data_IF_778071123612
#
_entry.id   IF_778071123612
#
_cell.length_a   1.000
_cell.length_b   1.000
_cell.length_c   1.000
_cell.angle_alpha   90.00
_cell.angle_beta   90.00
_cell.angle_gamma   90.00
#
_symmetry.space_group_name_H-M   'P 1'
#
loop_
_entity.id
_entity.type
_entity.pdbx_description
1 polymer ?
#
# COMPACT_ATOMS: atom_id res chain seq x y z
N UNK A 1 -32.97 -51.12 18.11
CA UNK A 1 -31.94 -50.51 18.94
C UNK A 1 -31.15 -50.52 18.32
N UNK A 2 -30.91 -49.16 16.98
CA UNK A 2 -29.30 -49.25 15.75
C UNK A 2 -28.89 -48.36 16.16
N UNK A 3 -27.95 -48.63 16.82
CA UNK A 3 -26.45 -47.82 16.60
C UNK A 3 -26.14 -47.34 15.40
N UNK A 4 -25.97 -46.07 15.10
CA UNK A 4 -25.98 -45.36 14.35
C UNK A 4 -24.87 -44.54 14.41
N UNK A 5 -23.04 -44.87 13.80
CA UNK A 5 -21.93 -44.34 13.94
C UNK A 5 -21.81 -42.97 13.75
N UNK A 6 -21.38 -42.60 15.07
CA UNK A 6 -21.45 -41.03 14.95
C UNK A 6 -20.70 -40.12 13.82
N UNK A 7 -21.43 -39.71 13.14
CA UNK A 7 -20.71 -38.38 11.83
C UNK A 7 -19.74 -37.58 13.28
N UNK A 8 -18.67 -37.91 12.99
CA UNK A 8 -17.38 -36.84 13.52
C UNK A 8 -17.03 -35.60 12.87
N UNK A 9 -16.61 -34.68 13.83
CA UNK A 9 -16.53 -33.36 12.95
C UNK A 9 -15.57 -33.16 11.91
N UNK A 10 -14.90 -34.34 11.97
CA UNK A 10 -13.61 -34.40 10.63
C UNK A 10 -14.44 -35.26 9.65
N UNK A 11 -15.38 -35.78 9.40
CA UNK A 11 -15.87 -36.53 8.49
C UNK A 11 -16.86 -35.11 7.76
N UNK A 12 -17.18 -34.42 8.55
CA UNK A 12 -18.05 -33.08 8.11
C UNK A 12 -16.99 -32.17 7.27
N UNK A 13 -15.63 -31.89 7.80
CA UNK A 13 -14.95 -30.96 7.35
C UNK A 13 -14.06 -31.70 6.08
N UNK A 14 -13.70 -33.03 5.71
CA UNK A 14 -13.43 -34.08 4.96
C UNK A 14 -14.75 -33.76 3.78
N UNK A 15 -15.55 -33.36 4.20
CA UNK A 15 -16.69 -33.42 3.02
C UNK A 15 -17.12 -31.92 2.70
N UNK A 16 -16.26 -30.72 2.92
CA UNK A 16 -16.26 -29.71 2.09
C UNK A 16 -15.33 -29.51 1.40
N UNK A 17 -15.36 -30.01 -0.47
CA UNK A 17 -14.54 -29.43 -1.23
C UNK A 17 -13.97 -28.56 -1.64
N UNK A 18 -12.31 -28.59 -1.59
CA UNK A 18 -11.91 -27.95 -1.83
C UNK A 18 -11.67 -26.64 -2.99
N UNK A 19 -12.64 -27.01 -3.94
CA UNK A 19 -12.98 -26.17 -4.81
C UNK A 19 -13.96 -24.60 -4.17
N UNK A 20 -14.46 -24.64 -2.88
CA UNK A 20 -15.06 -23.57 -2.37
C UNK A 20 -14.46 -22.39 -2.15
N UNK A 21 -13.25 -22.32 -2.10
CA UNK A 21 -12.17 -21.57 -1.56
C UNK A 21 -10.96 -21.70 -2.46
N UNK A 22 -10.60 -21.99 -3.62
CA UNK A 22 -10.12 -22.32 -4.76
C UNK A 22 -10.42 -21.78 -6.22
N UNK A 23 -10.56 -20.09 -6.16
CA UNK A 23 -10.96 -20.00 -7.47
C UNK A 23 -11.58 -18.48 -8.10
N UNK A 24 -11.76 -17.54 -7.56
CA UNK A 24 -12.13 -16.61 -8.49
C UNK A 24 -11.69 -16.86 -9.33
N UNK A 25 -12.70 -16.82 -10.79
CA UNK A 25 -12.27 -16.65 -11.50
C UNK A 25 -11.21 -15.97 -12.29
N UNK A 26 -10.24 -15.66 -12.74
CA UNK A 26 -9.46 -14.52 -13.48
C UNK A 26 -10.25 -13.58 -13.92
N UNK A 27 -11.18 -13.81 -14.83
CA UNK A 27 -12.03 -13.00 -15.63
C UNK A 27 -13.12 -11.57 -14.43
N UNK A 28 -13.46 -12.56 -13.22
CA UNK A 28 -14.24 -11.79 -12.31
C UNK A 28 -13.21 -10.80 -11.30
N UNK A 29 -11.89 -11.22 -11.43
CA UNK A 29 -10.91 -10.47 -10.88
C UNK A 29 -10.47 -9.40 -11.43
N UNK A 30 -10.12 -9.83 -13.12
CA UNK A 30 -9.92 -8.57 -14.04
C UNK A 30 -11.03 -7.22 -14.18
N UNK A 31 -12.60 -8.10 -14.00
CA UNK A 31 -13.63 -7.33 -14.10
C UNK A 31 -13.82 -6.12 -12.32
N UNK A 32 -13.16 -6.48 -11.86
CA UNK A 32 -13.05 -5.89 -10.48
C UNK A 32 -11.93 -4.95 -10.49
N UNK A 33 -10.60 -5.07 -10.52
CA UNK A 33 -9.75 -3.85 -11.17
C UNK A 33 -9.80 -3.40 -11.83
N UNK A 34 -10.36 -3.40 -13.35
CA UNK A 34 -10.76 -2.43 -14.14
C UNK A 34 -12.00 -1.80 -13.44
N UNK A 35 -13.00 -2.19 -12.75
CA UNK A 35 -13.93 -0.78 -12.45
C UNK A 35 -13.30 0.19 -11.38
N UNK A 36 -12.47 -0.72 -10.55
CA UNK A 36 -11.91 0.47 -9.59
C UNK A 36 -11.09 1.49 -10.28
N UNK A 37 -10.02 1.06 -11.36
CA UNK A 37 -9.34 1.45 -11.96
C UNK A 37 -10.12 2.79 -12.62
N UNK A 38 -11.26 2.62 -13.29
CA UNK A 38 -11.75 3.75 -14.05
C UNK A 38 -12.25 4.26 -13.27
N UNK A 39 -12.93 4.16 -11.56
CA UNK A 39 -13.58 4.92 -11.00
C UNK A 39 -12.05 6.10 -9.96
N UNK A 40 -11.42 5.23 -9.99
CA UNK A 40 -10.59 6.26 -9.51
C UNK A 40 -9.81 7.14 -10.70
N UNK A 41 -9.93 6.74 -11.99
CA UNK A 41 -9.34 7.64 -13.17
C UNK A 41 -9.92 8.90 -13.42
N UNK A 42 -11.98 8.67 -12.53
CA UNK A 42 -12.51 9.77 -12.89
C UNK A 42 -12.06 11.06 -11.90
N UNK A 43 -11.74 10.93 -11.03
CA UNK A 43 -11.17 11.56 -9.28
C UNK A 43 -10.21 11.89 -10.13
N UNK A 44 -8.98 11.21 -10.18
CA UNK A 44 -7.88 11.87 -11.00
C UNK A 44 -8.02 12.92 -11.97
N UNK A 45 -8.79 12.71 -13.06
CA UNK A 45 -9.36 13.51 -14.21
C UNK A 45 -9.71 14.59 -13.44
N UNK A 46 -10.72 14.97 -12.23
CA UNK A 46 -11.19 15.83 -11.38
C UNK A 46 -9.60 16.74 -10.71
N UNK A 47 -9.13 15.76 -9.99
CA UNK A 47 -8.25 16.66 -10.03
C UNK A 47 -7.23 17.39 -11.13
N UNK A 48 -6.87 16.30 -12.33
CA UNK A 48 -6.41 17.04 -13.10
C UNK A 48 -6.72 18.63 -13.97
N UNK A 49 -8.03 18.30 -13.62
CA UNK A 49 -8.47 19.53 -14.37
C UNK A 49 -8.50 20.67 -13.02
N UNK A 50 -9.01 20.56 -12.03
CA UNK A 50 -8.85 21.67 -11.03
C UNK A 50 -7.80 22.48 -10.68
N UNK A 51 -5.97 21.39 -11.05
CA UNK A 51 -4.90 22.23 -11.22
C UNK A 51 -4.55 22.40 -12.39
N UNK A 52 -5.08 21.90 -13.07
CA UNK A 52 -4.93 22.19 -14.86
C UNK A 52 -3.63 21.97 -14.86
N UNK A 53 -3.54 20.70 -14.84
CA UNK A 53 -1.89 19.90 -15.27
C UNK A 53 -2.61 18.29 -15.04
N UNK A 54 -2.27 17.64 -16.15
CA UNK A 54 -1.86 16.14 -16.54
C UNK A 54 -1.13 15.24 -16.54
N UNK A 55 -0.29 15.70 -15.31
CA UNK A 55 1.04 14.86 -15.11
C UNK A 55 0.73 14.08 -13.88
N UNK A 56 -0.33 14.13 -13.04
CA UNK A 56 -1.20 13.35 -11.73
C UNK A 56 -1.74 12.37 -13.01
N UNK A 57 -2.76 12.01 -14.28
CA UNK A 57 -3.30 11.58 -14.77
C UNK A 57 -2.49 10.30 -15.10
N UNK A 58 -0.74 10.95 -15.90
CA UNK A 58 -0.01 10.08 -16.43
C UNK A 58 0.62 9.06 -15.19
N UNK A 59 0.88 10.02 -14.14
CA UNK A 59 1.53 9.50 -12.86
C UNK A 59 0.38 8.09 -12.37
N UNK A 60 -0.51 8.40 -12.53
CA UNK A 60 -1.89 7.18 -11.87
C UNK A 60 -1.18 6.43 -12.87
N UNK A 61 -1.29 6.23 -14.42
CA UNK A 61 -1.34 5.10 -15.16
C UNK A 61 -0.22 4.60 -14.90
N UNK A 62 0.63 5.52 -15.03
CA UNK A 62 2.41 4.68 -15.21
C UNK A 62 2.61 3.78 -13.86
N UNK A 63 2.02 4.16 -12.69
CA UNK A 63 1.73 3.27 -11.51
C UNK A 63 1.27 2.29 -11.20
N UNK A 64 -0.18 2.14 -11.86
CA UNK A 64 -1.49 1.19 -11.89
C UNK A 64 -0.81 0.30 -13.06
N UNK A 65 -0.02 0.41 -13.93
CA UNK A 65 0.23 -0.30 -14.99
C UNK A 65 1.83 -0.85 -14.32
N UNK A 66 2.43 -0.59 -13.74
CA UNK A 66 4.05 -0.66 -13.20
C UNK A 66 3.50 -2.04 -12.03
N UNK A 67 2.21 -1.83 -11.35
CA UNK A 67 1.70 -2.67 -10.15
C UNK A 67 0.97 -3.83 -10.56
N UNK A 68 0.07 -3.49 -11.82
CA UNK A 68 -0.52 -4.53 -12.13
C UNK A 68 0.42 -5.43 -13.49
N UNK A 69 1.93 -4.80 -13.44
CA UNK A 69 2.70 -5.81 -14.82
C UNK A 69 3.06 -6.74 -13.57
N UNK A 70 3.06 -7.13 -12.54
CA UNK A 70 3.67 -7.92 -11.40
C UNK A 70 2.44 -8.87 -11.38
N UNK A 71 1.24 -8.34 -11.56
CA UNK A 71 0.16 -9.59 -11.37
C UNK A 71 -0.78 -10.19 -12.60
N UNK A 72 -0.19 -9.41 -13.48
CA UNK A 72 -0.02 -10.03 -14.85
C UNK A 72 1.14 -11.27 -15.63
N UNK A 73 2.43 -10.31 -15.05
CA UNK A 73 3.26 -11.22 -15.99
C UNK A 73 3.75 -12.55 -15.33
N UNK A 74 2.54 -13.32 -14.17
CA UNK A 74 2.73 -13.97 -13.25
C UNK A 74 3.72 -14.21 -11.72
N UNK A 75 3.91 -13.22 -11.61
CA UNK A 75 5.33 -13.54 -10.26
C UNK A 75 4.09 -13.10 -9.30
N UNK A 76 3.21 -13.60 -8.87
CA UNK A 76 2.17 -14.07 -7.72
C UNK A 76 2.65 -14.15 -6.54
N UNK A 77 3.09 -13.51 -5.75
CA UNK A 77 3.62 -14.15 -4.58
C UNK A 77 2.53 -15.04 -3.97
N UNK A 78 3.17 -16.32 -3.53
CA UNK A 78 2.46 -17.21 -2.72
C UNK A 78 2.11 -16.87 -1.51
N UNK A 79 1.25 -17.79 -0.46
CA UNK A 79 0.49 -17.28 0.55
C UNK A 79 0.95 -16.35 1.40
N UNK A 80 1.89 -16.78 2.51
CA UNK A 80 2.86 -16.50 3.00
C UNK A 80 3.35 -14.99 2.79
N UNK A 81 4.37 -14.51 1.62
CA UNK A 81 4.82 -13.57 0.80
C UNK A 81 3.75 -12.80 0.65
N UNK A 82 2.22 -12.64 -0.54
CA UNK A 82 1.62 -12.21 -0.35
C UNK A 82 0.77 -11.11 0.70
N UNK A 83 1.16 -11.98 2.04
CA UNK A 83 1.11 -11.36 3.43
C UNK A 83 1.66 -10.17 3.92
N UNK A 84 2.77 -10.54 3.31
CA UNK A 84 3.82 -9.60 4.01
C UNK A 84 4.29 -8.46 3.36
N UNK A 85 3.73 -8.65 1.53
CA UNK A 85 3.91 -7.42 0.93
C UNK A 85 2.59 -6.66 1.47
N UNK A 86 1.13 -7.03 1.45
CA UNK A 86 0.13 -6.23 1.85
C UNK A 86 0.73 -5.65 2.78
N UNK A 87 0.83 -6.08 3.76
CA UNK A 87 1.34 -5.62 5.36
C UNK A 87 2.53 -4.61 5.14
N UNK A 88 3.66 -4.92 4.24
CA UNK A 88 4.42 -3.74 4.19
C UNK A 88 4.08 -2.29 3.19
N UNK A 89 3.36 -2.67 2.45
CA UNK A 89 2.39 -1.77 1.77
C UNK A 89 1.80 -1.13 2.41
N UNK A 90 0.90 -1.58 3.60
CA UNK A 90 -0.38 -0.71 4.24
C UNK A 90 0.58 -0.11 5.49
N UNK A 91 1.80 -0.42 5.55
CA UNK A 91 2.94 0.43 6.65
C UNK A 91 3.64 1.34 6.03
N UNK A 92 3.57 1.36 4.57
CA UNK A 92 4.78 2.33 4.39
C UNK A 92 3.44 3.26 3.69
N UNK A 93 2.25 3.06 3.27
CA UNK A 93 1.70 3.89 2.43
C UNK A 93 1.00 4.91 3.98
N UNK A 94 0.94 4.14 5.12
CA UNK A 94 0.94 4.55 6.54
C UNK A 94 1.84 5.75 7.24
N UNK A 95 3.36 4.75 7.24
CA UNK A 95 4.26 6.50 7.28
C UNK A 95 4.36 7.73 6.05
N UNK A 96 4.25 7.31 4.93
CA UNK A 96 4.62 8.25 3.69
C UNK A 96 3.29 9.47 4.13
N UNK A 97 2.03 8.76 4.73
CA UNK A 97 1.00 9.70 4.68
C UNK A 97 0.97 10.72 6.12
N UNK A 98 1.65 9.87 7.27
CA UNK A 98 2.35 10.40 8.11
C UNK A 98 3.59 11.58 8.27
N UNK A 99 4.61 11.47 7.76
CA UNK A 99 5.52 11.88 7.16
C UNK A 99 5.35 13.08 6.41
N UNK A 100 4.26 13.09 5.94
CA UNK A 100 3.77 14.15 4.63
C UNK A 100 3.11 15.04 5.60
N UNK A 101 2.10 14.92 6.25
CA UNK A 101 1.50 15.20 7.00
C UNK A 101 2.15 16.13 8.21
N UNK A 102 3.01 15.30 8.71
CA UNK A 102 4.01 16.42 10.08
C UNK A 102 5.04 17.36 9.48
N UNK A 103 5.09 17.24 8.14
CA UNK A 103 6.55 18.45 7.63
C UNK A 103 5.41 19.31 6.94
N UNK A 104 4.06 18.64 6.44
CA UNK A 104 3.42 20.11 5.90
C UNK A 104 2.70 20.78 7.00
N UNK A 105 2.65 20.16 8.22
CA UNK A 105 1.62 21.40 9.45
C UNK A 105 2.41 21.63 10.52
N UNK A 106 3.74 21.02 10.94
CA UNK A 106 4.41 21.42 11.71
C UNK A 106 5.70 22.34 11.26
N UNK A 107 6.20 23.34 12.04
CA UNK A 107 7.05 24.02 12.00
C UNK A 107 8.37 23.00 11.57
N UNK A 108 9.01 23.39 10.26
CA UNK A 108 10.25 22.41 10.32
C UNK A 108 11.40 23.52 10.47
N UNK A 109 12.33 22.89 11.14
CA UNK A 109 13.64 24.39 10.47
C UNK A 109 13.91 23.60 9.55
N UNK A 110 14.91 24.38 8.99
CA UNK A 110 15.84 24.48 7.45
C UNK A 110 16.96 23.74 7.12
N UNK A 111 17.35 23.18 8.77
CA UNK A 111 17.97 21.82 8.91
C UNK A 111 20.32 22.44 7.86
N UNK A 112 19.99 23.63 7.73
CA UNK A 112 21.03 24.17 7.00
C UNK A 112 20.89 24.73 5.49
N UNK A 113 19.80 24.11 5.13
CA UNK A 113 19.25 24.65 4.00
C UNK A 113 18.89 26.19 3.99
N UNK A 114 19.92 26.94 3.68
CA UNK A 114 19.54 28.45 3.41
C UNK A 114 18.77 29.13 2.41
N UNK A 115 18.39 30.35 2.13
CA UNK A 115 18.17 31.02 0.75
C UNK A 115 18.78 31.22 -0.32
N UNK A 116 20.21 30.97 -0.06
CA UNK A 116 21.36 30.89 -1.17
C UNK A 116 20.67 29.54 -1.84
N UNK A 117 21.07 28.67 -1.49
CA UNK A 117 21.36 26.94 -1.78
C UNK A 117 19.88 26.93 -2.63
N UNK A 118 18.52 27.00 -1.92
CA UNK A 118 17.37 27.80 -2.63
C UNK A 118 17.54 28.45 -4.03
N UNK A 119 17.71 29.73 -4.07
CA UNK A 119 17.83 30.46 -5.24
C UNK A 119 18.87 30.01 -6.18
N UNK A 120 19.88 29.09 -6.02
CA UNK A 120 20.55 28.71 -6.92
C UNK A 120 20.36 27.22 -7.40
N UNK A 121 19.17 26.48 -7.19
CA UNK A 121 18.46 25.98 -7.73
C UNK A 121 17.39 26.06 -8.84
N UNK A 122 17.16 27.10 -9.13
CA UNK A 122 16.35 28.02 -9.92
C UNK A 122 14.64 27.64 -9.84
N UNK A 123 14.53 26.78 -8.93
CA UNK A 123 13.18 26.29 -8.91
C UNK A 123 11.85 27.19 -9.09
N UNK A 124 10.95 26.81 -9.76
CA UNK A 124 9.59 27.46 -10.58
C UNK A 124 8.90 27.72 -8.93
N UNK A 125 8.55 28.90 -8.24
CA UNK A 125 8.05 29.75 -7.15
C UNK A 125 7.11 28.85 -6.56
N UNK A 126 5.87 27.90 -7.23
CA UNK A 126 4.54 27.91 -6.61
C UNK A 126 5.14 26.40 -5.69
N UNK A 127 3.97 26.58 -4.36
CA UNK A 127 3.80 24.99 -4.20
C UNK A 127 4.98 25.00 -2.59
N UNK A 128 4.26 24.49 -1.49
CA UNK A 128 5.06 24.56 0.10
C UNK A 128 6.36 23.72 -0.23
N UNK A 129 6.82 23.08 -0.94
CA UNK A 129 7.99 22.06 -0.73
C UNK A 129 8.79 22.54 -2.03
N UNK A 130 8.46 24.13 -3.08
CA UNK A 130 9.38 24.52 -4.12
C UNK A 130 10.01 25.63 -3.03
N UNK A 131 9.39 26.34 -1.86
CA UNK A 131 9.43 26.83 -1.32
C UNK A 131 10.47 26.82 -0.22
N UNK A 132 9.95 25.65 -0.19
CA UNK A 132 10.51 25.24 1.50
C UNK A 132 11.02 23.88 1.64
N UNK A 133 12.18 23.57 0.44
CA UNK A 133 12.45 22.19 -0.16
C UNK A 133 13.01 20.99 1.47
N UNK A 134 13.93 21.88 2.13
CA UNK A 134 13.89 20.79 3.51
C UNK A 134 12.75 20.81 4.28
N UNK A 135 11.45 20.53 3.58
CA UNK A 135 10.08 20.04 4.01
C UNK A 135 10.01 18.60 3.82
N UNK A 136 10.28 18.54 2.26
CA UNK A 136 10.06 17.26 1.84
C UNK A 136 11.56 16.63 1.97
N UNK A 137 12.39 17.08 2.08
CA UNK A 137 13.64 16.08 2.71
C UNK A 137 13.37 15.25 4.12
N UNK A 138 12.72 16.48 4.95
CA UNK A 138 12.38 15.93 6.38
C UNK A 138 11.50 14.62 6.58
N UNK A 139 10.61 15.00 5.04
CA UNK A 139 9.60 14.07 4.67
C UNK A 139 10.26 12.50 4.34
N UNK A 140 11.06 12.53 3.67
CA UNK A 140 11.66 11.93 3.34
C UNK A 140 12.68 11.12 4.01
N UNK A 141 13.38 11.68 4.90
CA UNK A 141 14.50 10.96 6.40
C UNK A 141 13.12 10.00 7.13
N UNK A 142 12.18 11.03 8.02
CA UNK A 142 11.07 10.76 8.33
C UNK A 142 10.41 9.18 7.81
N UNK A 143 10.12 9.16 6.55
CA UNK A 143 9.49 7.98 5.88
C UNK A 143 10.36 6.59 5.89
N UNK A 144 11.48 7.38 5.61
CA UNK A 144 12.64 6.25 5.46
C UNK A 144 13.10 5.51 6.51
N UNK A 145 13.08 6.68 7.85
CA UNK A 145 13.53 6.00 9.19
C UNK A 145 12.77 5.32 9.61
N UNK A 146 11.73 5.51 9.49
CA UNK A 146 10.30 4.83 9.73
C UNK A 146 9.95 3.38 9.45
N UNK A 147 10.06 3.36 8.37
CA UNK A 147 10.12 2.29 7.24
C UNK A 147 11.33 1.27 7.75
N UNK A 148 12.41 1.50 7.60
CA UNK A 148 13.59 0.86 8.10
C UNK A 148 13.31 0.10 9.34
N UNK A 149 12.98 1.15 10.38
CA UNK A 149 12.80 0.83 11.44
C UNK A 149 11.68 -0.41 11.77
N UNK A 150 10.76 -0.22 11.10
CA UNK A 150 9.47 -1.56 10.87
C UNK A 150 9.91 -2.86 10.22
N UNK A 151 10.53 -2.49 9.19
CA UNK A 151 11.66 -3.76 8.46
C UNK A 151 12.17 -4.73 9.77
N UNK A 152 13.24 -4.05 10.33
CA UNK A 152 13.84 -4.20 11.41
C UNK A 152 13.06 -5.04 12.19
N UNK A 153 12.26 -4.45 12.99
CA UNK A 153 11.24 -5.36 13.74
C UNK A 153 9.91 -6.04 13.10
N UNK A 154 10.43 -6.55 12.05
CA UNK A 154 10.13 -7.55 11.40
C UNK A 154 8.13 -7.63 11.08
N UNK A 155 7.88 -6.27 11.34
CA UNK A 155 6.37 -5.85 11.02
C UNK A 155 5.50 -6.36 12.62
N UNK A 156 6.34 -6.49 13.57
CA UNK A 156 5.66 -7.83 14.45
C UNK A 156 4.44 -6.85 15.53
N UNK A 157 4.30 -5.55 15.46
CA UNK A 157 3.92 -5.05 16.02
C UNK A 157 2.10 -5.63 15.87
N UNK A 158 1.77 -5.97 14.40
CA UNK A 158 0.68 -6.32 14.63
C UNK A 158 -0.07 -7.92 14.70
N UNK A 159 1.16 -8.47 15.66
CA UNK A 159 0.74 -10.01 16.22
C UNK A 159 -0.05 -10.29 16.84
N UNK A 160 -1.87 -9.32 16.80
CA UNK A 160 -2.82 -9.98 17.59
C UNK A 160 -3.97 -10.83 16.83
N UNK A 161 -4.35 -11.89 18.18
CA UNK A 161 -4.81 -12.95 17.97
C UNK A 161 -4.85 -13.81 16.42
N UNK A 162 -3.87 -15.10 16.65
CA UNK A 162 -4.34 -15.77 16.29
C UNK A 162 -3.02 -16.91 16.73
N UNK A 163 -2.71 -17.85 18.07
CA UNK A 163 -2.24 -18.46 18.24
C UNK A 163 -3.60 -19.35 19.14
N UNK A 164 -3.81 -20.62 18.10
CA UNK A 164 -4.57 -21.73 18.26
C UNK A 164 -3.82 -22.44 19.15
N UNK A 165 -4.35 -23.14 20.55
CA UNK A 165 -3.16 -24.63 20.85
C UNK A 165 -2.69 -25.43 20.07
N UNK A 166 -1.57 -25.72 20.03
CA UNK A 166 -0.88 -26.57 19.65
C UNK A 166 -0.98 -27.84 20.23
N UNK A 167 -1.50 -28.98 20.27
CA UNK A 167 -1.88 -30.02 20.62
C UNK A 167 -0.62 -30.89 20.42
N UNK A 168 0.00 -31.17 21.81
CA UNK A 168 0.32 -32.15 22.19
C UNK A 168 -0.26 -33.68 22.01
#
# INVERSE_FOLDING_TARGET
MTDRPGVTWQDTIAAIPDFAIAGVCRTTRTKRVLGLGVFYTLIVVGFSLGFKTWWPLVGFWALTVNRLLGALVGQAPSGAERELIRRSWGIGALFYLLAVMITTLAPIPPFGIDEAAIGAANLPSSGLWVREPYRVVAAAFLYFAARGVSELVGHRWFKGAATGPSRV
#
